data_IF_497314390727
#
_entry.id   IF_497314390727
#
_cell.length_a   1.000
_cell.length_b   1.000
_cell.length_c   1.000
_cell.angle_alpha   90.00
_cell.angle_beta   90.00
_cell.angle_gamma   90.00
#
_symmetry.space_group_name_H-M   'P 1'
#
loop_
_entity.id
_entity.type
_entity.pdbx_description
1 polymer ?
#
# COMPACT_ATOMS: atom_id res chain seq x y z
N UNK A 1 -9.51 2.76 -20.40
CA UNK A 1 -8.92 3.95 -20.54
C UNK A 1 -9.44 5.12 -19.38
N UNK A 2 -10.87 4.59 -18.89
CA UNK A 2 -11.25 5.46 -18.10
C UNK A 2 -10.58 5.30 -16.40
N UNK A 3 -9.98 4.34 -15.81
CA UNK A 3 -8.98 3.92 -15.11
C UNK A 3 -7.79 4.29 -15.14
N UNK A 4 -7.30 4.34 -16.41
CA UNK A 4 -5.88 4.92 -16.57
C UNK A 4 -5.86 6.20 -16.18
N UNK A 5 -7.13 7.13 -16.66
CA UNK A 5 -6.97 8.39 -17.13
C UNK A 5 -7.37 8.85 -15.25
N UNK A 6 -8.07 8.31 -14.70
CA UNK A 6 -8.08 8.37 -13.61
C UNK A 6 -6.79 8.17 -12.52
N UNK A 7 -6.28 7.21 -12.82
CA UNK A 7 -4.48 7.16 -12.14
C UNK A 7 -3.65 7.75 -12.58
N UNK A 8 -3.36 8.67 -14.19
CA UNK A 8 -2.42 9.88 -14.04
C UNK A 8 -3.10 11.19 -13.53
N UNK A 9 -4.76 11.08 -13.42
CA UNK A 9 -5.13 12.52 -12.78
C UNK A 9 -5.02 12.76 -11.13
N UNK A 10 -4.58 11.04 -10.31
CA UNK A 10 -4.03 11.65 -9.66
C UNK A 10 -2.31 11.42 -8.97
N UNK A 11 -1.79 10.99 -10.13
CA UNK A 11 -0.43 11.54 -10.39
C UNK A 11 -0.03 13.16 -10.16
N UNK A 12 -0.87 13.52 -10.90
CA UNK A 12 -0.75 15.00 -11.37
C UNK A 12 -1.20 16.05 -10.16
N UNK A 13 -2.69 15.40 -9.48
CA UNK A 13 -3.29 15.96 -8.08
C UNK A 13 -2.35 15.70 -6.92
N UNK A 14 -1.70 14.61 -6.86
CA UNK A 14 -0.87 14.67 -5.81
C UNK A 14 0.52 15.30 -5.75
N UNK A 15 1.21 15.38 -6.79
CA UNK A 15 1.79 16.16 -7.06
C UNK A 15 1.63 18.07 -7.25
N UNK A 16 0.53 18.23 -7.03
CA UNK A 16 -0.08 19.28 -7.07
C UNK A 16 -0.19 19.79 -5.02
N UNK A 17 -0.82 18.96 -4.70
CA UNK A 17 -1.29 19.38 -3.14
C UNK A 17 -0.07 19.67 -2.35
N UNK A 18 1.48 18.24 -2.92
CA UNK A 18 2.31 18.55 -2.01
C UNK A 18 3.22 19.92 -2.01
N UNK A 19 2.92 20.36 -3.66
CA UNK A 19 3.81 21.76 -3.87
C UNK A 19 2.64 22.79 -3.23
N UNK A 20 1.22 22.73 -2.51
CA UNK A 20 0.67 23.72 -2.12
C UNK A 20 0.66 23.73 -0.66
N UNK A 21 1.91 22.35 -0.06
CA UNK A 21 1.73 22.37 1.53
C UNK A 21 0.04 21.94 1.79
N UNK A 22 -0.95 21.62 1.89
CA UNK A 22 -1.92 20.96 2.53
C UNK A 22 -1.74 19.34 1.87
N UNK A 23 -1.35 18.66 3.72
CA UNK A 23 -1.98 17.86 4.20
C UNK A 23 -0.85 16.84 3.62
N UNK A 24 0.33 16.59 3.70
CA UNK A 24 1.14 15.55 4.05
C UNK A 24 1.57 15.09 5.71
N UNK A 25 1.36 13.82 6.09
CA UNK A 25 1.19 13.61 7.46
C UNK A 25 2.53 12.95 8.33
N UNK A 26 2.19 14.06 10.02
CA UNK A 26 3.03 12.79 10.76
C UNK A 26 3.97 11.79 9.91
N UNK A 27 5.18 12.08 10.63
CA UNK A 27 6.47 11.31 9.37
C UNK A 27 6.54 10.55 8.59
N UNK A 28 7.13 11.83 7.79
CA UNK A 28 7.54 11.73 6.42
C UNK A 28 8.98 10.84 6.47
N UNK A 29 9.63 10.61 7.61
CA UNK A 29 10.83 9.55 6.90
C UNK A 29 10.65 8.43 6.79
N UNK A 30 9.62 7.84 7.66
CA UNK A 30 9.71 5.87 7.63
C UNK A 30 8.85 6.29 5.74
N UNK A 31 7.81 7.03 5.49
CA UNK A 31 7.32 6.70 4.21
C UNK A 31 8.06 7.22 3.12
N UNK A 32 9.33 7.63 3.27
CA UNK A 32 10.21 8.26 2.48
C UNK A 32 10.97 6.93 2.26
N UNK A 33 11.58 6.57 2.93
CA UNK A 33 12.79 5.26 3.40
C UNK A 33 12.31 4.14 2.87
N UNK A 34 10.65 3.90 2.99
CA UNK A 34 10.31 2.70 1.94
C UNK A 34 10.03 3.09 0.67
N UNK A 35 9.77 4.19 0.24
CA UNK A 35 9.61 4.64 -0.74
C UNK A 35 10.63 5.04 -1.96
N UNK A 36 11.82 5.31 -1.24
CA UNK A 36 13.13 5.61 -2.08
C UNK A 36 13.89 4.20 -2.18
N UNK A 37 13.26 2.84 -1.16
CA UNK A 37 13.89 1.96 -1.55
C UNK A 37 13.18 1.07 -2.31
N UNK A 38 11.75 1.55 -2.78
CA UNK A 38 10.91 0.74 -3.94
C UNK A 38 11.50 1.53 -5.19
N UNK A 39 11.62 3.09 -4.97
CA UNK A 39 11.63 3.27 -6.29
C UNK A 39 13.72 2.63 -7.17
N UNK A 40 14.77 3.07 -6.05
CA UNK A 40 15.88 2.49 -6.50
C UNK A 40 15.61 0.82 -7.27
N UNK A 41 14.85 0.10 -6.93
CA UNK A 41 14.14 -1.20 -6.76
C UNK A 41 13.62 -1.66 -7.71
N UNK A 42 13.10 -0.47 -8.48
CA UNK A 42 11.83 -0.67 -9.35
C UNK A 42 12.45 -0.89 -10.86
N UNK A 43 12.70 -1.81 -11.77
CA UNK A 43 12.75 -1.94 -12.90
C UNK A 43 11.45 -1.39 -13.99
N UNK A 44 10.93 -2.58 -15.04
CA UNK A 44 10.24 -2.19 -15.88
C UNK A 44 8.44 -1.91 -15.34
N UNK A 45 8.47 -2.47 -13.97
CA UNK A 45 7.04 -2.57 -13.38
C UNK A 45 6.41 -0.86 -13.54
N UNK A 46 5.06 -1.19 -13.91
CA UNK A 46 4.10 -0.21 -14.55
C UNK A 46 3.42 0.17 -12.52
N UNK A 47 3.28 -0.37 -11.90
CA UNK A 47 2.73 -0.09 -10.77
C UNK A 47 4.00 -0.47 -9.92
N UNK A 48 4.33 0.98 -9.07
CA UNK A 48 4.91 0.58 -7.73
C UNK A 48 4.73 -0.36 -6.39
N UNK A 49 3.61 -0.17 -6.21
CA UNK A 49 2.95 -1.15 -5.14
C UNK A 49 1.32 -0.98 -4.94
N UNK A 50 1.28 -2.24 -4.16
CA UNK A 50 -0.22 -1.62 -3.48
C UNK A 50 -0.42 -1.02 -2.12
N UNK A 51 -1.32 0.01 -1.88
CA UNK A 51 -1.02 0.92 -0.46
C UNK A 51 -2.40 0.90 -0.18
N UNK A 52 -2.83 1.52 1.44
CA UNK A 52 -3.85 1.72 1.67
C UNK A 52 -4.28 2.93 2.19
N UNK A 53 -3.49 4.15 3.37
CA UNK A 53 -3.83 4.84 3.48
C UNK A 53 -2.94 5.92 2.60
N UNK A 54 -1.71 5.47 2.16
CA UNK A 54 -0.58 6.80 2.01
C UNK A 54 -0.27 6.65 0.38
N UNK A 55 -0.66 6.03 -0.57
CA UNK A 55 -0.81 5.53 -2.15
C UNK A 55 -0.22 7.18 -2.62
N UNK A 56 -0.77 8.33 -2.24
CA UNK A 56 -0.44 9.25 -2.53
C UNK A 56 1.11 9.88 -2.33
N UNK A 57 1.32 9.84 -1.17
CA UNK A 57 2.74 10.04 -0.62
C UNK A 57 3.55 8.99 -1.36
N UNK A 58 3.67 7.86 -1.44
CA UNK A 58 4.43 6.59 -2.19
C UNK A 58 3.89 7.17 -3.81
N UNK A 59 3.00 7.62 -4.54
CA UNK A 59 2.82 8.04 -5.66
C UNK A 59 4.01 9.11 -6.05
N UNK A 60 4.38 10.17 -5.10
CA UNK A 60 5.13 11.14 -5.01
C UNK A 60 6.63 11.35 -5.13
N UNK A 61 7.04 9.96 -4.00
CA UNK A 61 8.36 9.66 -3.83
C UNK A 61 9.01 8.56 -5.19
N UNK A 62 7.73 7.67 -5.32
CA UNK A 62 8.49 6.85 -6.38
C UNK A 62 8.21 7.19 -8.09
N UNK A 63 7.56 8.30 -7.90
CA UNK A 63 6.84 8.81 -9.23
C UNK A 63 6.82 7.32 -10.28
N UNK A 64 5.96 6.91 -9.91
CA UNK A 64 4.93 5.55 -9.93
C UNK A 64 3.73 5.38 -9.79
N UNK A 65 2.89 4.78 -10.43
CA UNK A 65 1.40 4.00 -9.79
C UNK A 65 1.44 3.60 -8.61
N UNK A 66 1.04 4.11 -7.63
CA UNK A 66 0.66 3.29 -6.34
C UNK A 66 -0.82 2.78 -6.26
N UNK A 67 -1.46 1.55 -6.07
CA UNK A 67 -2.62 0.88 -6.75
C UNK A 67 -3.14 1.04 -4.82
N UNK A 68 -4.59 1.91 -4.57
CA UNK A 68 -4.84 1.97 -3.04
C UNK A 68 -5.75 0.58 -2.98
N UNK A 69 -5.18 0.06 -1.87
CA UNK A 69 -5.90 -1.27 -1.22
C UNK A 69 -7.50 -1.55 -1.26
N UNK A 70 -7.77 -0.21 -1.17
CA UNK A 70 -9.38 0.07 -1.16
C UNK A 70 -10.38 -0.27 -2.29
N UNK A 71 -9.34 0.04 -3.51
CA UNK A 71 -9.88 0.31 -5.03
C UNK A 71 -9.45 -1.53 -5.86
N UNK A 72 -8.34 -1.88 -5.24
CA UNK A 72 -8.21 -3.16 -6.07
C UNK A 72 -8.59 -4.51 -5.71
N UNK A 73 -9.33 -5.48 -6.28
CA UNK A 73 -9.13 -7.05 -5.40
C UNK A 73 -8.35 -7.97 -5.88
N UNK A 74 -8.24 -9.03 -5.21
CA UNK A 74 -7.11 -10.37 -5.48
C UNK A 74 -7.53 -10.74 -7.10
N UNK A 75 -8.08 -10.94 -7.99
CA UNK A 75 -8.04 -10.96 -9.54
C UNK A 75 -7.31 -9.92 -9.70
N UNK A 76 -7.34 -8.97 -9.79
CA UNK A 76 -6.33 -7.75 -10.05
C UNK A 76 -4.98 -7.92 -9.84
N UNK A 77 -4.76 -7.76 -8.51
CA UNK A 77 -3.48 -8.15 -7.69
C UNK A 77 -2.83 -9.62 -8.69
N UNK A 78 -3.99 -10.47 -8.67
CA UNK A 78 -2.86 -11.31 -9.74
C UNK A 78 -2.68 -11.21 -10.91
N UNK A 79 -3.32 -10.56 -11.55
CA UNK A 79 -2.98 -10.49 -13.55
C UNK A 79 -1.69 -9.56 -12.80
N UNK A 80 -2.18 -8.57 -12.15
CA UNK A 80 -0.80 -7.46 -12.40
C UNK A 80 0.74 -7.64 -11.58
N UNK A 81 0.87 -8.84 -11.17
CA UNK A 81 1.72 -9.75 -10.54
C UNK A 81 2.73 -10.80 -11.66
N UNK A 82 1.72 -11.56 -12.04
CA UNK A 82 1.62 -12.44 -14.06
C UNK A 82 2.38 -11.81 -14.85
N UNK A 83 1.58 -10.48 -14.73
CA UNK A 83 2.21 -9.51 -15.59
C UNK A 83 3.86 -8.57 -15.54
N UNK A 84 4.01 -8.69 -14.48
CA UNK A 84 5.63 -8.27 -13.86
C UNK A 84 5.60 -6.80 -13.94
N UNK A 85 3.85 -6.46 -13.60
CA UNK A 85 3.11 -5.02 -13.50
C UNK A 85 3.33 -4.19 -12.18
N UNK A 86 3.13 -5.18 -11.29
CA UNK A 86 3.31 -5.07 -9.71
C UNK A 86 4.14 -5.69 -8.96
N UNK A 87 5.08 -5.02 -8.09
CA UNK A 87 6.26 -6.35 -7.33
C UNK A 87 5.82 -6.22 -5.52
N UNK A 88 5.91 -4.82 -5.26
CA UNK A 88 5.49 -4.14 -4.00
C UNK A 88 4.38 -4.12 -3.03
N UNK A 89 4.44 -4.39 -1.99
CA UNK A 89 2.83 -4.00 -1.30
C UNK A 89 3.41 -3.83 -0.05
N UNK A 90 2.91 -2.29 0.41
CA UNK A 90 3.23 -1.79 1.62
C UNK A 90 2.02 -1.67 2.56
N UNK A 91 2.04 -2.10 3.86
CA UNK A 91 0.90 -2.14 4.74
C UNK A 91 1.40 -1.21 5.94
N UNK A 92 0.40 -0.58 6.40
CA UNK A 92 0.20 0.69 7.24
C UNK A 92 0.10 0.04 8.65
N UNK A 93 1.21 -0.45 9.36
CA UNK A 93 0.90 -0.54 10.88
C UNK A 93 0.10 0.28 11.96
N UNK A 94 0.18 1.50 11.61
CA UNK A 94 -0.12 2.42 13.05
C UNK A 94 -1.85 2.08 12.67
N UNK A 95 -1.58 2.08 14.10
CA UNK A 95 -3.37 1.88 14.41
C UNK A 95 -3.73 3.23 14.62
N UNK A 96 -4.95 3.35 14.13
CA UNK A 96 -5.85 4.62 14.29
C UNK A 96 -6.52 3.67 14.96
N UNK A 97 -6.57 3.78 16.74
CA UNK A 97 -7.27 3.13 17.67
C UNK A 97 -7.72 1.43 17.33
N UNK A 98 -6.83 0.49 17.10
CA UNK A 98 -7.43 -0.37 17.06
C UNK A 98 -7.26 -1.34 15.55
N UNK A 99 -7.42 -0.60 14.40
CA UNK A 99 -7.68 -0.92 13.24
C UNK A 99 -6.36 -0.47 12.28
N UNK A 100 -6.18 -1.71 11.13
CA UNK A 100 -5.40 -0.98 10.17
C UNK A 100 -6.52 -0.65 8.96
N UNK A 101 -6.24 -0.14 8.65
CA UNK A 101 -7.24 0.64 7.47
C UNK A 101 -7.10 -0.36 6.37
N UNK A 102 -8.77 -0.52 5.93
CA UNK A 102 -8.08 -1.69 4.37
C UNK A 102 -7.39 -3.06 4.64
N UNK A 103 -6.60 -3.48 5.98
CA UNK A 103 -5.97 -4.50 5.75
C UNK A 103 -7.11 -5.40 7.13
N UNK A 104 -7.75 -5.02 8.03
CA UNK A 104 -8.29 -5.59 9.43
C UNK A 104 -7.84 -4.98 10.43
N UNK A 105 -7.93 -5.42 11.54
CA UNK A 105 -7.76 -6.06 12.90
C UNK A 105 -6.42 -6.62 12.95
N UNK A 106 -5.66 -5.83 12.86
CA UNK A 106 -3.64 -6.53 12.93
C UNK A 106 -3.30 -6.64 14.34
N UNK A 107 -4.66 -7.08 15.07
CA UNK A 107 -4.16 -7.04 17.04
C UNK A 107 -2.88 -8.58 17.00
N UNK A 108 -2.15 -8.62 17.67
CA UNK A 108 -1.20 -9.46 18.37
C UNK A 108 -1.97 -10.48 18.80
N UNK A 109 -2.94 -10.92 18.76
CA UNK A 109 -3.88 -11.68 19.54
C UNK A 109 -4.29 -12.87 18.07
N UNK A 110 -4.20 -12.40 17.24
CA UNK A 110 -4.17 -13.68 16.07
C UNK A 110 -6.08 -13.17 16.11
N UNK A 111 -6.93 -12.92 16.34
CA UNK A 111 -8.50 -13.15 16.01
C UNK A 111 -8.63 -12.14 14.59
N UNK A 112 -9.18 -12.39 14.02
CA UNK A 112 -9.69 -12.28 12.49
C UNK A 112 -11.22 -11.53 12.71
N UNK A 113 -11.07 -10.38 12.33
CA UNK A 113 -12.16 -9.18 12.65
C UNK A 113 -12.31 -9.89 10.87
N UNK A 114 -13.96 -10.80 11.21
CA UNK A 114 -14.59 -10.92 9.77
C UNK A 114 -16.05 -9.86 9.56
N UNK A 115 -15.88 -8.64 10.24
CA UNK A 115 -16.46 -7.20 9.84
C UNK A 115 -16.56 -6.99 8.73
N UNK A 116 -17.76 -7.78 7.80
CA UNK A 116 -17.70 -7.25 6.40
C UNK A 116 -18.81 -6.39 6.46
N UNK A 117 -18.04 -4.94 5.56
CA UNK A 117 -18.81 -3.69 5.43
C UNK A 117 -19.83 -3.96 5.03
N UNK A 118 -20.71 -2.91 5.98
CA UNK A 118 -22.34 -2.82 4.88
C UNK A 118 -22.34 -1.89 4.16
N UNK A 119 -21.23 -0.38 3.19
CA UNK A 119 -20.76 0.04 2.23
C UNK A 119 -19.67 -0.23 1.76
N UNK A 120 -19.17 -0.02 0.50
CA UNK A 120 -17.77 0.12 -0.24
C UNK A 120 -16.90 0.79 0.03
N UNK A 121 -17.19 2.11 0.61
CA UNK A 121 -16.59 3.27 1.11
C UNK A 121 -15.90 3.08 2.41
N UNK A 122 -16.16 2.46 3.03
CA UNK A 122 -15.71 2.77 4.36
C UNK A 122 -14.21 2.30 4.55
N UNK A 123 -13.73 3.58 4.92
CA UNK A 123 -12.18 3.47 4.79
C UNK A 123 -11.44 2.20 6.13
N UNK A 124 -12.48 1.40 6.83
CA UNK A 124 -12.33 0.59 8.09
C UNK A 124 -13.01 -0.89 7.47
N UNK A 125 -13.01 -0.61 6.36
CA UNK A 125 -13.57 -2.19 5.87
C UNK A 125 -12.13 -2.78 5.95
N UNK A 126 -12.31 -4.30 6.34
CA UNK A 126 -11.82 -5.62 7.00
C UNK A 126 -11.36 -6.29 5.34
N UNK A 127 -10.58 -6.56 4.65
CA UNK A 127 -10.43 -7.08 3.23
C UNK A 127 -9.54 -8.47 3.27
N UNK A 128 -10.41 -9.04 4.09
CA UNK A 128 -9.64 -10.39 4.49
C UNK A 128 -8.70 -11.50 3.66
N UNK A 129 -9.49 -11.31 2.31
CA UNK A 129 -9.25 -11.74 1.14
C UNK A 129 -8.06 -11.66 0.63
N UNK A 130 -7.87 -10.34 0.60
CA UNK A 130 -6.36 -9.54 -0.02
C UNK A 130 -5.33 -9.54 1.07
N UNK A 131 -6.06 -9.91 2.45
CA UNK A 131 -4.55 -10.05 3.14
C UNK A 131 -4.43 -11.51 3.39
N UNK A 132 -4.94 -12.54 3.16
CA UNK A 132 -4.68 -13.78 2.95
C UNK A 132 -3.67 -14.14 1.78
N UNK A 133 -4.06 -13.30 0.78
CA UNK A 133 -3.33 -13.75 -0.32
C UNK A 133 -1.99 -13.11 -0.53
N UNK A 134 -1.64 -11.53 0.34
CA UNK A 134 -0.58 -10.98 0.39
C UNK A 134 0.42 -11.90 1.42
N UNK A 135 -0.51 -12.66 2.74
CA UNK A 135 0.79 -13.78 3.51
C UNK A 135 1.04 -15.06 2.57
N UNK A 136 0.18 -15.49 2.05
CA UNK A 136 0.59 -16.79 1.34
C UNK A 136 1.70 -16.63 -0.17
N UNK A 137 1.48 -15.43 -0.47
CA UNK A 137 1.98 -14.77 -2.19
C UNK A 137 3.61 -13.84 -1.82
N UNK A 138 3.52 -13.42 -0.39
CA UNK A 138 5.00 -12.14 -0.58
C UNK A 138 4.98 -12.80 0.84
N UNK A 139 7.05 -12.12 0.88
CA UNK A 139 7.70 -12.19 1.83
C UNK A 139 8.24 -10.56 2.48
N UNK A 140 7.97 -10.50 3.92
CA UNK A 140 8.07 -9.39 4.54
C UNK A 140 9.84 -8.79 4.46
N UNK A 141 10.12 -8.18 3.63
CA UNK A 141 11.53 -7.04 3.36
C UNK A 141 11.55 -6.32 4.04
N UNK A 142 10.95 -5.67 5.51
CA UNK A 142 10.91 -4.28 5.78
C UNK A 142 12.61 -3.76 6.32
N UNK A 143 13.03 -5.10 6.62
CA UNK A 143 14.44 -4.58 7.03
C UNK A 143 15.60 -4.61 6.28
N UNK A 144 15.17 -4.75 4.49
CA UNK A 144 15.81 -4.23 3.61
C UNK A 144 15.52 -2.60 3.27
N UNK A 145 14.65 -2.21 3.95
CA UNK A 145 14.58 -0.78 3.29
C UNK A 145 15.44 -0.03 4.55
N UNK A 146 16.08 -0.64 5.57
CA UNK A 146 16.94 -0.11 6.38
C UNK A 146 15.97 0.19 8.21
N UNK A 147 14.56 0.31 8.02
CA UNK A 147 13.31 0.12 9.28
C UNK A 147 13.69 -0.97 9.73
N UNK A 148 14.02 -0.84 11.10
CA UNK A 148 13.52 -1.93 12.48
C UNK A 148 12.78 -3.13 11.87
N UNK A 149 12.89 -4.28 12.31
CA UNK A 149 11.59 -5.19 11.98
C UNK A 149 10.36 -5.05 13.12
N UNK A 150 10.54 -4.50 14.37
CA UNK A 150 9.78 -4.25 15.11
C UNK A 150 8.94 -2.78 14.89
N UNK A 151 9.33 -2.36 14.12
CA UNK A 151 8.79 -0.76 13.97
C UNK A 151 7.17 -1.10 13.66
N UNK A 152 6.99 0.36 14.36
CA UNK A 152 5.08 -0.05 14.74
C UNK A 152 4.04 0.91 13.30
N UNK A 153 5.12 1.38 12.55
CA UNK A 153 4.56 1.69 11.56
C UNK A 153 4.01 1.39 10.14
N UNK A 154 5.28 0.81 9.41
CA UNK A 154 5.20 -0.12 8.07
C UNK A 154 5.83 -1.23 8.29
N UNK A 155 5.03 -2.50 7.02
CA UNK A 155 5.96 -3.46 6.46
C UNK A 155 5.43 -3.29 4.89
N UNK A 156 7.19 -4.07 4.42
CA UNK A 156 7.23 -3.63 3.22
C UNK A 156 7.45 -5.22 2.38
N UNK A 157 6.11 -5.63 2.11
CA UNK A 157 6.47 -6.92 1.41
C UNK A 157 6.55 -7.19 -0.27
N UNK A 158 6.90 -8.40 -0.40
CA UNK A 158 8.07 -8.29 -1.63
C UNK A 158 7.10 -9.74 -2.24
N UNK A 159 6.28 -9.68 -3.37
CA UNK A 159 5.70 -10.65 -4.15
C UNK A 159 7.07 -12.08 -4.34
N UNK A 160 6.84 -13.15 -3.72
CA UNK A 160 7.27 -14.22 -4.22
C UNK A 160 6.84 -15.24 -5.58
N UNK A 161 7.67 -15.13 -6.75
CA UNK A 161 7.49 -15.83 -7.78
C UNK A 161 7.72 -17.31 -7.39
#
# INVERSE_FOLDING_TARGET
IIVIIYLLLNVSVASALVIGGFGIYKRPNEVKVIADYINENLGNEKYACVAGVHDKSFIFYTQKVCASWLLVNVSWIQEQVENNNLKYFVLNLYLYDGYTPGFGRIDQSGVFDNTSCTQPSEWHCNEPEKYNWLMENTVDITYKTGLKPDNPYFRLYEYIK
#
